data_IF_776581504827
#
_entry.id   IF_776581504827
#
_cell.length_a   1.000
_cell.length_b   1.000
_cell.length_c   1.000
_cell.angle_alpha   90.00
_cell.angle_beta   90.00
_cell.angle_gamma   90.00
#
_symmetry.space_group_name_H-M   'P 1'
#
loop_
_entity.id
_entity.type
_entity.pdbx_description
1 polymer ?
#
# COMPACT_ATOMS: atom_id res chain seq x y z
N UNK A 1 -22.31 0.65 -10.58
CA UNK A 1 -20.78 0.21 -8.89
C UNK A 1 -20.11 -0.71 -9.97
N UNK A 2 -18.69 0.11 -9.98
CA UNK A 2 -17.54 -0.89 -9.79
C UNK A 2 -16.92 -1.46 -8.57
N UNK A 3 -17.14 -2.89 -8.49
CA UNK A 3 -16.30 -3.34 -7.75
C UNK A 3 -14.90 -4.09 -8.29
N UNK A 4 -14.00 -3.63 -7.39
CA UNK A 4 -12.45 -4.19 -7.47
C UNK A 4 -12.25 -5.60 -5.89
N UNK A 5 -11.44 -6.31 -6.60
CA UNK A 5 -10.91 -7.21 -5.64
C UNK A 5 -9.42 -7.52 -5.73
N UNK A 6 -8.85 -6.85 -4.75
CA UNK A 6 -6.98 -7.23 -4.46
C UNK A 6 -7.26 -8.41 -3.57
N UNK A 7 -6.32 -9.41 -3.80
CA UNK A 7 -5.82 -10.44 -3.15
C UNK A 7 -4.93 -10.32 -2.34
N UNK A 8 -3.74 -9.53 -3.01
CA UNK A 8 -2.61 -8.79 -2.37
C UNK A 8 -2.45 -7.41 -2.07
N UNK A 9 -3.25 -7.00 -1.29
CA UNK A 9 -3.04 -5.16 -1.05
C UNK A 9 -1.70 -5.33 -0.63
N UNK A 10 -1.23 -3.62 -0.68
CA UNK A 10 0.07 -3.46 0.58
C UNK A 10 -0.29 -2.15 0.86
N UNK A 11 0.61 -1.67 1.77
CA UNK A 11 1.09 -0.31 1.99
C UNK A 11 2.18 0.11 1.12
N UNK A 12 2.20 0.72 0.36
CA UNK A 12 3.11 1.03 -0.75
C UNK A 12 3.95 2.31 0.55
N UNK A 13 5.32 2.16 0.65
CA UNK A 13 6.10 3.06 1.61
C UNK A 13 7.31 3.81 0.75
N UNK A 14 6.92 4.81 0.64
CA UNK A 14 8.19 5.84 -0.03
C UNK A 14 8.88 6.53 1.43
N UNK A 15 10.22 6.39 0.80
CA UNK A 15 11.82 6.51 1.78
C UNK A 15 12.45 7.48 1.33
N UNK A 16 12.59 8.42 1.27
CA UNK A 16 13.32 9.42 0.66
C UNK A 16 14.44 9.58 1.64
N UNK A 17 16.33 9.57 1.26
CA UNK A 17 17.36 9.64 1.82
C UNK A 17 17.89 11.23 1.47
N UNK A 18 18.49 11.56 2.62
CA UNK A 18 19.23 12.79 2.03
C UNK A 18 20.61 12.56 0.80
N UNK A 19 21.05 11.23 0.77
CA UNK A 19 22.27 11.27 -0.08
C UNK A 19 22.23 9.60 -0.84
N UNK A 20 23.29 9.63 -1.53
CA UNK A 20 23.69 8.13 -1.85
C UNK A 20 22.94 6.82 -1.00
N UNK A 21 22.32 6.10 -1.35
CA UNK A 21 22.30 4.60 -0.54
C UNK A 21 23.17 4.21 -0.04
N UNK A 22 23.85 3.96 1.10
CA UNK A 22 25.27 3.16 1.28
C UNK A 22 24.89 1.92 2.01
N UNK A 23 25.41 0.73 1.17
CA UNK A 23 25.08 -0.07 1.40
C UNK A 23 25.75 -0.88 2.54
N UNK A 24 25.14 -2.02 3.78
CA UNK A 24 25.97 -2.05 5.05
C UNK A 24 25.96 -1.09 6.29
N UNK A 25 25.58 0.39 6.05
CA UNK A 25 25.76 1.26 7.20
C UNK A 25 24.24 1.49 7.09
N UNK A 26 24.48 2.58 8.16
CA UNK A 26 22.86 3.50 8.27
C UNK A 26 22.77 4.21 8.08
N UNK A 27 21.35 4.25 7.42
CA UNK A 27 20.99 5.30 6.42
C UNK A 27 19.38 5.66 7.02
N UNK A 28 19.95 7.28 7.11
CA UNK A 28 18.76 7.52 7.93
C UNK A 28 17.31 8.26 7.07
N UNK A 29 16.29 8.27 7.39
CA UNK A 29 15.09 8.93 6.38
C UNK A 29 15.03 10.36 7.31
N UNK A 30 14.54 11.25 6.68
CA UNK A 30 14.38 12.61 7.21
C UNK A 30 12.35 12.77 7.37
N UNK A 31 11.60 11.92 6.48
CA UNK A 31 10.42 12.01 6.24
C UNK A 31 10.11 10.25 5.69
N UNK A 32 8.54 9.91 5.62
CA UNK A 32 8.50 8.66 4.79
C UNK A 32 6.84 9.18 4.71
N UNK A 33 5.82 8.74 3.43
CA UNK A 33 4.85 8.30 3.17
C UNK A 33 4.51 7.07 2.53
N UNK A 34 3.50 6.74 3.59
CA UNK A 34 2.36 5.56 3.26
C UNK A 34 1.42 5.95 2.09
N UNK A 35 1.06 4.91 1.59
CA UNK A 35 -0.23 5.09 0.90
C UNK A 35 -0.76 3.57 0.68
N UNK A 36 -2.43 3.45 1.02
CA UNK A 36 -2.60 2.18 0.65
C UNK A 36 -2.99 1.27 -0.99
N UNK A 37 -2.09 0.11 -1.27
CA UNK A 37 -1.91 0.22 -2.58
C UNK A 37 -2.33 -1.08 -2.86
N UNK A 38 -2.25 -1.86 -4.31
CA UNK A 38 -2.79 -2.52 -5.18
C UNK A 38 -3.68 -2.56 -5.78
N UNK A 39 -3.46 -2.77 -7.06
CA UNK A 39 -4.17 -3.04 -8.51
C UNK A 39 -5.21 -2.68 -8.44
N UNK A 40 -6.36 -3.77 -7.70
CA UNK A 40 -8.02 -3.24 -7.60
C UNK A 40 -7.55 -1.91 -7.00
N UNK A 41 -7.27 -1.49 -5.66
CA UNK A 41 -7.39 -0.53 -4.95
C UNK A 41 -6.57 0.99 -5.40
N UNK A 42 -6.11 0.72 -6.52
CA UNK A 42 -5.64 1.60 -7.34
C UNK A 42 -6.70 2.23 -8.66
N UNK A 43 -6.50 1.40 -9.08
CA UNK A 43 -8.24 1.51 -9.75
C UNK A 43 -9.59 1.83 -9.12
N UNK A 44 -10.01 1.38 -7.89
CA UNK A 44 -10.63 2.65 -7.03
C UNK A 44 -10.57 4.01 -6.81
N UNK A 45 -9.06 4.30 -6.01
CA UNK A 45 -8.78 5.08 -6.16
C UNK A 45 -8.97 6.04 -7.73
N UNK A 46 -8.64 5.44 -8.67
CA UNK A 46 -8.77 6.40 -9.96
C UNK A 46 -10.54 6.63 -10.30
N UNK A 47 -10.95 5.64 -9.77
CA UNK A 47 -12.81 5.84 -10.26
C UNK A 47 -13.29 6.82 -9.44
N UNK A 48 -12.46 6.68 -8.03
CA UNK A 48 -13.67 7.84 -6.54
C UNK A 48 -12.86 9.45 -7.39
N UNK A 49 -11.80 9.15 -7.70
CA UNK A 49 -11.28 10.70 -8.36
C UNK A 49 -11.95 11.04 -9.46
N UNK A 50 -12.65 10.24 -10.36
CA UNK A 50 -13.22 10.86 -11.74
C UNK A 50 -14.89 10.39 -10.85
N UNK A 51 -15.24 10.62 -10.03
CA UNK A 51 -16.83 10.62 -9.86
C UNK A 51 -17.44 9.36 -9.59
N UNK A 52 -16.94 8.55 -9.73
CA UNK A 52 -17.69 6.63 -10.24
C UNK A 52 -17.79 5.90 -8.97
N UNK A 53 -18.89 5.59 -8.57
CA UNK A 53 -18.97 5.01 -7.52
C UNK A 53 -18.11 3.87 -7.93
N UNK A 54 -17.26 3.46 -6.78
CA UNK A 54 -17.11 1.92 -6.70
C UNK A 54 -16.51 1.54 -5.22
N UNK A 55 -16.00 0.41 -4.75
CA UNK A 55 -16.26 -0.31 -3.79
C UNK A 55 -14.63 -0.82 -4.07
N UNK A 56 -13.64 -1.23 -2.94
CA UNK A 56 -12.79 -2.08 -2.98
C UNK A 56 -12.79 -3.28 -1.78
N UNK A 57 -12.60 -4.63 -2.24
CA UNK A 57 -12.45 -5.39 -1.67
C UNK A 57 -11.25 -6.05 -1.35
N UNK A 58 -11.21 -6.19 -0.20
CA UNK A 58 -9.41 -6.60 0.12
C UNK A 58 -9.33 -7.28 1.54
N UNK A 59 -8.06 -8.74 1.29
CA UNK A 59 -8.08 -8.93 2.96
C UNK A 59 -7.28 -8.25 3.59
N UNK A 60 -8.42 -8.03 4.93
CA UNK A 60 -7.03 -7.05 5.89
C UNK A 60 -7.81 -7.67 7.10
N UNK A 61 -6.69 -7.04 8.16
CA UNK A 61 -7.56 -7.12 9.78
C UNK A 61 -8.59 -5.38 9.70
N UNK A 62 -9.32 -5.71 10.54
CA UNK A 62 -9.96 -4.88 10.27
C UNK A 62 -9.54 -3.19 10.85
N UNK A 63 -8.71 -3.19 12.06
CA UNK A 63 -8.01 -2.00 12.43
C UNK A 63 -7.09 -1.90 12.02
N UNK A 64 -6.13 -2.73 10.43
CA UNK A 64 -5.03 -2.28 10.21
C UNK A 64 -4.65 -1.28 9.41
N UNK A 65 -3.23 -0.52 9.29
CA UNK A 65 -2.72 0.17 8.45
C UNK A 65 -3.55 0.44 7.10
N UNK A 66 -3.66 -0.76 6.28
CA UNK A 66 -4.24 -0.74 5.09
C UNK A 66 -6.02 0.11 5.01
N UNK A 67 -6.68 -0.35 5.81
CA UNK A 67 -7.80 -0.06 6.39
C UNK A 67 -8.12 1.47 7.09
N UNK A 68 -6.65 2.09 7.35
CA UNK A 68 -6.26 3.57 7.63
C UNK A 68 -6.44 4.52 6.92
N UNK A 69 -5.51 3.85 5.79
CA UNK A 69 -5.42 4.35 4.58
C UNK A 69 -6.69 4.37 3.43
N UNK A 70 -7.44 3.38 3.44
CA UNK A 70 -8.48 3.44 2.69
C UNK A 70 -8.80 4.98 3.18
N UNK A 71 -9.21 4.79 4.30
CA UNK A 71 -10.26 5.80 5.15
C UNK A 71 -9.47 7.10 4.75
N UNK A 72 -8.19 7.09 4.92
CA UNK A 72 -7.57 8.58 4.85
C UNK A 72 -7.93 9.21 3.33
N UNK A 73 -7.97 8.13 2.45
CA UNK A 73 -8.16 8.00 0.58
C UNK A 73 -9.65 8.27 0.42
N UNK A 74 -10.50 8.13 1.29
CA UNK A 74 -11.81 8.40 0.90
C UNK A 74 -12.59 7.45 0.12
N UNK A 75 -11.55 6.06 -0.03
CA UNK A 75 -11.75 4.90 -1.04
C UNK A 75 -12.95 4.01 0.14
N UNK A 76 -14.42 3.83 -0.54
CA UNK A 76 -15.28 3.20 0.05
C UNK A 76 -14.21 1.72 -0.66
N UNK A 77 -14.84 0.83 0.95
CA UNK A 77 -14.08 -0.29 0.97
C UNK A 77 -14.85 -1.62 1.57
N UNK A 78 -14.58 -2.92 1.45
CA UNK A 78 -15.06 -4.35 2.03
C UNK A 78 -13.76 -4.86 2.53
N UNK A 79 -13.69 -5.23 4.11
CA UNK A 79 -13.12 -5.91 4.79
C UNK A 79 -13.13 -7.15 4.64
N UNK A 80 -12.27 -8.30 3.96
CA UNK A 80 -12.40 -9.57 4.27
C UNK A 80 -11.40 -10.11 5.48
N UNK A 81 -11.86 -10.48 6.86
CA UNK A 81 -10.85 -10.35 7.48
C UNK A 81 -9.69 -11.31 7.42
N UNK A 82 -8.75 -11.10 7.69
CA UNK A 82 -7.65 -11.85 7.47
C UNK A 82 -6.66 -12.12 8.84
N UNK A 83 -5.86 -12.81 9.41
CA UNK A 83 -4.99 -12.69 10.34
C UNK A 83 -3.79 -12.03 10.50
N UNK A 84 -3.18 -12.17 9.21
CA UNK A 84 -1.84 -12.01 9.00
C UNK A 84 -1.46 -10.77 8.37
N UNK A 85 -0.91 -10.15 8.73
CA UNK A 85 -0.72 -8.25 8.03
C UNK A 85 -0.55 -8.18 6.80
N UNK A 86 -0.86 -6.97 6.63
CA UNK A 86 -0.70 -6.37 4.86
C UNK A 86 0.80 -6.37 4.87
N UNK A 87 1.26 -6.93 3.16
CA UNK A 87 2.55 -6.27 3.10
C UNK A 87 2.91 -5.11 3.26
N UNK A 88 4.27 -4.50 3.35
CA UNK A 88 5.26 -3.46 3.09
C UNK A 88 6.16 -3.12 1.56
N UNK A 89 5.40 -2.65 0.84
CA UNK A 89 6.51 -2.70 -0.42
C UNK A 89 7.27 -1.04 -0.12
N UNK A 90 8.65 -1.15 0.07
CA UNK A 90 9.47 -0.19 0.27
C UNK A 90 10.19 0.17 -0.96
N UNK A 91 9.79 2.08 -1.14
CA UNK A 91 10.51 2.31 -2.24
C UNK A 91 11.84 3.74 -1.31
N UNK A 92 13.14 3.59 -2.45
CA UNK A 92 13.61 3.95 -1.06
C UNK A 92 14.48 5.34 -2.70
N UNK A 93 14.09 6.31 -2.38
CA UNK A 93 14.59 7.40 -3.28
C UNK A 93 15.77 8.41 -2.79
N UNK A 94 16.79 8.36 -3.73
CA UNK A 94 17.94 9.18 -3.45
C UNK A 94 17.86 10.28 -4.46
N UNK A 95 18.83 11.46 -4.10
CA UNK A 95 18.24 12.59 -4.73
C UNK A 95 18.61 12.96 -6.24
N UNK A 96 19.22 11.94 -6.44
CA UNK A 96 19.74 11.68 -7.99
C UNK A 96 18.60 11.54 -8.85
N UNK A 97 17.40 10.42 -8.22
CA UNK A 97 16.37 10.33 -8.63
C UNK A 97 16.94 8.37 -8.80
N UNK A 98 17.42 8.30 -8.02
CA UNK A 98 17.73 6.87 -8.26
C UNK A 98 16.76 6.20 -7.62
N UNK A 99 16.12 4.80 -7.74
CA UNK A 99 14.81 4.37 -7.02
C UNK A 99 15.57 2.88 -6.84
N UNK A 100 15.54 2.40 -5.59
CA UNK A 100 15.18 1.04 -5.15
C UNK A 100 14.20 0.50 -4.16
N UNK A 101 13.36 -0.44 -4.75
CA UNK A 101 12.07 -1.09 -4.63
C UNK A 101 12.77 -2.82 -3.12
N UNK A 102 12.63 -2.86 -2.33
CA UNK A 102 12.05 -3.84 -1.27
C UNK A 102 10.88 -4.18 -1.04
N UNK A 103 10.42 -5.73 -1.61
CA UNK A 103 8.70 -5.95 -1.51
C UNK A 103 8.80 -6.88 -0.66
N UNK A 104 7.78 -7.00 0.11
CA UNK A 104 7.16 -8.61 0.62
C UNK A 104 6.42 -9.01 0.36
N UNK A 105 6.22 -10.69 -0.51
CA UNK A 105 5.57 -11.37 -1.03
C UNK A 105 4.16 -11.29 -0.22
N UNK A 106 3.53 -10.92 0.62
CA UNK A 106 2.06 -11.06 1.06
C UNK A 106 2.17 -12.34 1.82
N UNK A 107 0.90 -12.34 2.00
CA UNK A 107 0.28 -13.59 3.51
C UNK A 107 -0.20 -14.36 2.44
N UNK A 108 -0.46 -15.65 2.84
CA UNK A 108 -0.92 -16.74 1.81
C UNK A 108 -2.21 -16.38 2.74
N UNK A 109 -3.13 -16.84 1.77
CA UNK A 109 -4.89 -16.76 2.17
C UNK A 109 -5.04 -18.46 1.98
N UNK A 110 -6.11 -18.38 3.20
CA UNK A 110 -6.79 -19.65 3.02
C UNK A 110 -7.62 -19.84 2.33
N UNK A 111 -8.14 -21.45 1.61
CA UNK A 111 -9.39 -21.43 1.04
C UNK A 111 -10.77 -20.67 1.29
N UNK A 112 -10.87 -20.86 3.15
CA UNK A 112 -11.94 -20.55 3.53
C UNK A 112 -12.50 -19.43 3.90
#
# INVERSE_FOLDING_TARGET
MIVTVTLNPSIDRTAPIAGPLRRGQVNRLGSSTEVAAGKGVNISRVLRGAGIETCAVVPAGAKGRLTLGLNHDDIPHQVVPVAAAVRTNLTITEPDGTTTKINEPGADLSPE
#
